data_IF_013111731173
#
_entry.id   IF_013111731173
#
_cell.length_a   1.000
_cell.length_b   1.000
_cell.length_c   1.000
_cell.angle_alpha   90.00
_cell.angle_beta   90.00
_cell.angle_gamma   90.00
#
_symmetry.space_group_name_H-M   'P 1'
#
loop_
_entity.id
_entity.type
_entity.pdbx_description
1 polymer ?
#
# COMPACT_ATOMS: atom_id res chain seq x y z
N UNK A 1 12.24 -11.44 -16.24
CA UNK A 1 12.70 -11.76 -14.74
C UNK A 1 11.66 -10.84 -14.03
N UNK A 2 10.68 -9.91 -14.20
CA UNK A 2 9.98 -9.60 -12.78
C UNK A 2 9.00 -10.29 -12.57
N UNK A 3 8.29 -11.32 -13.39
CA UNK A 3 7.14 -12.16 -13.09
C UNK A 3 7.36 -12.91 -11.48
N UNK A 4 8.74 -13.26 -11.72
CA UNK A 4 9.23 -14.45 -10.08
C UNK A 4 8.99 -13.22 -9.04
N UNK A 5 9.49 -12.08 -9.15
CA UNK A 5 9.70 -11.00 -7.88
C UNK A 5 8.16 -10.86 -7.82
N UNK A 6 7.07 -10.64 -9.31
CA UNK A 6 5.67 -10.61 -8.24
C UNK A 6 5.38 -11.82 -7.75
N UNK A 7 5.68 -13.02 -8.36
CA UNK A 7 5.05 -13.85 -7.61
C UNK A 7 5.66 -14.06 -6.27
N UNK A 8 6.47 -13.77 -5.73
CA UNK A 8 7.14 -13.68 -4.50
C UNK A 8 6.25 -12.86 -3.51
N UNK A 9 6.12 -11.58 -3.98
CA UNK A 9 5.64 -10.65 -3.56
C UNK A 9 3.94 -10.69 -3.10
N UNK A 10 3.43 -11.80 -4.24
CA UNK A 10 2.22 -11.95 -4.08
C UNK A 10 2.12 -13.25 -2.72
N UNK A 11 3.29 -13.50 -2.61
CA UNK A 11 2.64 -14.19 -1.30
C UNK A 11 2.85 -13.77 0.47
N UNK A 12 3.27 -12.51 0.15
CA UNK A 12 3.52 -11.21 1.43
C UNK A 12 1.32 -10.89 1.32
N UNK A 13 0.46 -11.05 0.89
CA UNK A 13 -0.44 -10.52 0.80
C UNK A 13 -1.09 -10.28 2.04
N UNK A 14 -0.62 -11.51 3.17
CA UNK A 14 -1.30 -11.17 4.41
C UNK A 14 -0.06 -10.13 5.62
N UNK A 15 1.26 -10.25 4.90
CA UNK A 15 1.82 -9.44 6.10
C UNK A 15 2.25 -7.85 5.17
N UNK A 16 1.77 -7.16 5.86
CA UNK A 16 1.91 -5.69 5.85
C UNK A 16 3.10 -5.15 6.10
N UNK A 17 3.71 -5.49 6.75
CA UNK A 17 5.18 -5.10 7.31
C UNK A 17 5.97 -5.58 6.47
N UNK A 18 6.31 -6.62 6.13
CA UNK A 18 7.21 -7.09 4.63
C UNK A 18 6.46 -6.56 3.61
N UNK A 19 5.45 -6.27 3.10
CA UNK A 19 5.22 -5.45 2.11
C UNK A 19 5.29 -4.11 1.86
N UNK A 20 5.65 -3.33 3.29
CA UNK A 20 6.08 -2.47 3.49
C UNK A 20 7.49 -1.99 3.45
N UNK A 21 8.27 -3.20 3.96
CA UNK A 21 9.82 -3.17 3.59
C UNK A 21 9.74 -3.34 1.83
N UNK A 22 9.29 -4.02 1.24
CA UNK A 22 9.53 -4.51 -0.18
C UNK A 22 9.31 -3.11 -1.16
N UNK A 23 8.07 -2.48 -1.18
CA UNK A 23 7.95 -1.33 -1.84
C UNK A 23 9.22 -0.05 -1.61
N UNK A 24 9.96 -0.20 -0.31
CA UNK A 24 11.11 0.75 0.01
C UNK A 24 12.80 -0.11 -0.71
N UNK A 25 12.58 -1.20 -0.99
CA UNK A 25 13.43 -1.85 -1.48
C UNK A 25 14.61 -1.21 -2.73
N UNK A 26 13.17 -1.24 -3.98
CA UNK A 26 13.98 -0.72 -4.85
C UNK A 26 12.23 -0.36 -5.64
N UNK A 27 12.44 0.59 -6.66
CA UNK A 27 10.85 1.15 -7.55
C UNK A 27 10.22 -0.18 -8.14
N UNK A 28 10.90 -1.36 -8.69
CA UNK A 28 10.84 -2.34 -9.34
C UNK A 28 9.86 -3.36 -8.51
N UNK A 29 9.90 -3.40 -7.55
CA UNK A 29 8.72 -3.78 -6.59
C UNK A 29 7.71 -3.23 -5.85
N UNK A 30 7.93 -1.71 -5.83
CA UNK A 30 6.89 -0.87 -5.37
C UNK A 30 5.03 -1.06 -6.40
N UNK A 31 5.23 -1.19 -7.13
CA UNK A 31 3.95 -2.06 -7.39
C UNK A 31 3.35 -3.17 -7.17
N UNK A 32 3.78 -3.98 -6.95
CA UNK A 32 2.90 -5.40 -6.73
C UNK A 32 3.33 -5.05 -4.89
N UNK A 33 4.10 -4.67 -4.23
CA UNK A 33 3.80 -4.33 -2.77
C UNK A 33 2.90 -3.01 -2.73
N UNK A 34 2.75 -2.32 -3.22
CA UNK A 34 1.84 -1.48 -3.49
C UNK A 34 -0.29 -2.19 -3.66
N UNK A 35 0.33 -2.80 -4.56
CA UNK A 35 -1.31 -3.48 -5.21
C UNK A 35 -1.81 -4.32 -3.64
N UNK A 36 -0.87 -4.79 -3.40
CA UNK A 36 -1.36 -5.22 -1.76
C UNK A 36 -1.16 -4.74 -0.34
N UNK A 37 -0.56 -3.41 -0.37
CA UNK A 37 -0.60 -2.43 0.32
C UNK A 37 -2.28 -2.01 0.82
N UNK A 38 -2.14 -1.66 -0.99
CA UNK A 38 -3.67 -0.77 -0.84
C UNK A 38 -4.81 -1.60 -1.73
N UNK A 39 -4.68 -2.93 -1.53
CA UNK A 39 -5.91 -4.11 -1.70
C UNK A 39 -7.52 -3.66 -0.75
N UNK A 40 -7.15 -3.46 0.18
CA UNK A 40 -8.23 -2.60 1.03
C UNK A 40 -7.92 -1.48 1.85
N UNK A 41 -9.13 -0.10 1.43
CA UNK A 41 -8.87 0.88 1.84
C UNK A 41 -10.14 1.53 3.07
N UNK A 42 -9.57 1.28 4.32
CA UNK A 42 -10.89 1.61 4.98
C UNK A 42 -11.46 3.06 5.14
N UNK A 43 -12.17 3.45 4.75
CA UNK A 43 -12.77 5.06 4.86
C UNK A 43 -13.51 4.91 5.86
N UNK A 44 -13.34 6.33 6.79
CA UNK A 44 -14.13 6.52 8.48
C UNK A 44 -15.01 7.81 7.71
N UNK A 45 -15.62 7.81 7.10
CA UNK A 45 -16.35 9.14 7.04
C UNK A 45 -16.70 9.92 8.20
N UNK A 46 -17.42 8.92 9.84
CA UNK A 46 -17.65 9.70 10.64
C UNK A 46 -16.71 10.35 11.50
N UNK A 47 -15.68 9.88 11.09
CA UNK A 47 -14.25 10.92 11.78
C UNK A 47 -13.06 11.10 10.70
N UNK A 48 -13.69 12.09 9.97
CA UNK A 48 -12.92 13.66 9.32
C UNK A 48 -11.55 13.62 9.57
N UNK A 49 -10.57 13.15 9.50
CA UNK A 49 -9.51 13.78 9.72
C UNK A 49 -9.06 14.80 9.58
N UNK A 50 -9.73 15.72 8.38
CA UNK A 50 -9.60 17.72 8.02
C UNK A 50 -11.01 17.37 7.85
N UNK A 51 -11.82 18.43 8.37
CA UNK A 51 -12.87 18.98 7.66
C UNK A 51 -12.64 19.97 6.76
N UNK A 52 -13.43 20.53 5.95
CA UNK A 52 -13.50 20.82 5.02
C UNK A 52 -13.13 22.48 5.11
N UNK A 53 -13.31 23.19 6.48
CA UNK A 53 -12.67 24.12 6.49
C UNK A 53 -11.22 24.20 7.21
N UNK A 54 -10.86 23.16 7.24
CA UNK A 54 -9.45 22.94 7.77
C UNK A 54 -8.31 23.04 6.19
N UNK A 55 -9.45 22.28 5.11
CA UNK A 55 -8.55 22.40 3.37
C UNK A 55 -8.72 23.26 2.58
N UNK A 56 -9.48 24.44 3.18
CA UNK A 56 -9.88 25.22 2.85
C UNK A 56 -9.34 26.58 3.23
N UNK A 57 -8.37 26.63 4.62
CA UNK A 57 -7.41 27.56 4.97
C UNK A 57 -6.04 26.89 4.50
#
# INVERSE_FOLDING_TARGET
PGEILDYIIDFLHCDVKSLKACALVCTAWTPSAHFHLFNTITCHPDKPRRTVAQIAA
#
